data_IF_021306269781
#
_entry.id   IF_021306269781
#
_cell.length_a   1.000
_cell.length_b   1.000
_cell.length_c   1.000
_cell.angle_alpha   90.00
_cell.angle_beta   90.00
_cell.angle_gamma   90.00
#
_symmetry.space_group_name_H-M   'P 1'
#
loop_
_entity.id
_entity.type
_entity.pdbx_description
1 polymer ?
#
# COMPACT_ATOMS: atom_id res chain seq x y z
N UNK A 1 3.02 -14.87 -13.35
CA UNK A 1 4.38 -14.73 -13.48
C UNK A 1 4.07 -13.62 -12.46
N UNK A 2 5.09 -13.04 -11.61
CA UNK A 2 6.02 -12.61 -10.95
C UNK A 2 6.65 -11.02 -11.15
N UNK A 3 6.00 -10.29 -10.43
CA UNK A 3 5.84 -8.74 -10.96
C UNK A 3 7.60 -8.36 -10.24
N UNK A 4 8.06 -9.24 -8.99
CA UNK A 4 9.06 -8.62 -7.47
C UNK A 4 10.15 -9.75 -7.86
N UNK A 5 11.45 -9.10 -8.38
CA UNK A 5 12.82 -9.85 -7.93
C UNK A 5 12.78 -11.26 -6.82
N UNK A 6 13.54 -12.05 -6.74
CA UNK A 6 13.99 -12.68 -5.95
C UNK A 6 14.64 -11.67 -5.28
N UNK A 7 14.84 -11.94 -3.71
CA UNK A 7 15.69 -11.12 -2.84
C UNK A 7 17.09 -12.27 -2.49
N UNK A 8 17.76 -11.94 -1.83
CA UNK A 8 19.14 -12.55 -2.09
C UNK A 8 18.56 -14.14 -0.83
N UNK A 9 17.32 -13.83 0.08
CA UNK A 9 16.84 -14.86 0.96
C UNK A 9 16.02 -16.17 0.29
N UNK A 10 15.62 -15.64 -1.18
CA UNK A 10 14.94 -16.61 -1.80
C UNK A 10 13.34 -16.34 -1.78
N UNK A 11 12.99 -15.30 -1.18
CA UNK A 11 11.77 -14.71 -1.06
C UNK A 11 11.38 -13.51 -2.27
N UNK A 12 10.22 -13.23 -2.36
CA UNK A 12 10.03 -12.03 -3.06
C UNK A 12 8.82 -11.00 -2.04
N UNK A 13 9.47 -9.87 -2.59
CA UNK A 13 8.93 -8.82 -1.01
C UNK A 13 8.47 -7.80 -2.17
N UNK A 14 6.97 -7.08 -1.70
CA UNK A 14 6.59 -6.09 -2.05
C UNK A 14 5.59 -4.98 -0.89
N UNK A 15 5.81 -4.14 -1.53
CA UNK A 15 4.84 -3.37 -0.46
C UNK A 15 3.45 -3.49 -1.29
N UNK A 16 2.39 -3.39 0.08
CA UNK A 16 0.86 -3.58 -0.06
C UNK A 16 0.45 -2.13 -0.31
N UNK A 17 0.33 -1.03 -1.34
CA UNK A 17 -0.15 -0.08 -1.25
C UNK A 17 -1.49 -0.30 -1.77
N UNK A 18 -2.25 0.74 -0.94
CA UNK A 18 -4.12 1.00 -1.32
C UNK A 18 -4.43 2.25 -0.20
N UNK A 19 -5.26 2.37 -0.74
CA UNK A 19 -6.04 3.47 -0.17
C UNK A 19 -7.13 2.50 0.46
N UNK A 20 -7.59 3.40 1.97
CA UNK A 20 -8.62 3.16 2.94
C UNK A 20 -9.50 4.19 2.91
N UNK A 21 -10.50 3.72 3.11
CA UNK A 21 -12.00 4.61 3.96
C UNK A 21 -11.74 4.38 5.13
N UNK A 22 -11.97 5.04 5.98
CA UNK A 22 -11.98 5.39 7.17
C UNK A 22 -12.81 6.48 8.19
N UNK A 23 -13.45 6.56 8.97
CA UNK A 23 -14.72 7.15 9.74
C UNK A 23 -14.34 8.09 10.87
N UNK A 24 -14.24 9.59 10.22
CA UNK A 24 -14.08 10.00 11.58
C UNK A 24 -15.41 10.19 12.84
N UNK A 25 -14.63 9.87 13.97
CA UNK A 25 -15.38 9.77 14.91
C UNK A 25 -16.08 10.75 15.62
N UNK A 26 -16.01 12.00 15.30
CA UNK A 26 -16.24 13.36 15.82
C UNK A 26 -17.41 13.63 14.42
N UNK A 27 -17.76 13.18 13.36
CA UNK A 27 -18.63 13.12 12.07
C UNK A 27 -20.18 13.33 12.82
N UNK A 28 -21.03 13.95 12.46
CA UNK A 28 -22.52 14.50 12.82
C UNK A 28 -23.25 12.86 12.82
N UNK A 29 -22.76 12.01 11.91
CA UNK A 29 -23.08 10.75 11.41
C UNK A 29 -22.66 9.27 11.39
N UNK A 30 -21.80 9.05 12.41
CA UNK A 30 -20.29 7.82 12.59
C UNK A 30 -20.45 7.06 11.88
N UNK A 31 -22.19 6.02 12.55
CA UNK A 31 -23.07 5.02 11.64
C UNK A 31 -23.14 4.90 10.48
N UNK A 32 -23.85 6.15 10.27
CA UNK A 32 -24.22 5.75 8.56
C UNK A 32 -23.29 5.73 8.15
N UNK A 33 -21.75 6.69 7.89
CA UNK A 33 -20.56 6.49 7.55
C UNK A 33 -19.73 5.79 7.66
N UNK A 34 -19.82 4.47 9.08
CA UNK A 34 -19.22 3.30 8.93
C UNK A 34 -20.30 2.17 8.01
N UNK A 35 -21.39 2.34 7.88
CA UNK A 35 -22.33 1.28 6.90
C UNK A 35 -22.20 1.71 5.41
N UNK A 36 -21.58 2.51 5.33
CA UNK A 36 -21.34 3.19 3.91
C UNK A 36 -20.22 3.11 3.47
N UNK A 37 -18.89 2.53 4.84
CA UNK A 37 -17.57 1.99 4.25
C UNK A 37 -17.95 0.51 4.24
N UNK A 38 -18.55 0.15 5.37
CA UNK A 38 -18.90 -1.76 5.06
C UNK A 38 -19.49 -2.01 3.84
N UNK A 39 -20.33 -1.31 2.71
CA UNK A 39 -20.82 -1.37 1.83
C UNK A 39 -19.66 -1.78 0.77
N UNK A 40 -18.65 -0.93 0.68
CA UNK A 40 -17.54 -1.02 -0.06
C UNK A 40 -17.17 -1.94 -0.18
N UNK A 41 -16.47 -3.11 0.59
CA UNK A 41 -16.44 -4.44 0.42
C UNK A 41 -17.14 -5.24 0.56
N UNK A 42 -18.29 -5.20 0.17
CA UNK A 42 -19.50 -6.12 -0.70
C UNK A 42 -19.36 -6.61 -2.14
N UNK A 43 -20.32 -7.46 -2.40
CA UNK A 43 -19.50 -8.34 -3.84
C UNK A 43 -20.06 -8.08 -4.56
N UNK A 44 -21.51 -7.03 -4.60
CA UNK A 44 -21.84 -6.09 -5.84
C UNK A 44 -20.98 -4.65 -6.00
N UNK A 45 -20.44 -4.19 -4.69
CA UNK A 45 -19.55 -3.00 -4.89
C UNK A 45 -18.17 -3.27 -5.24
N UNK A 46 -18.06 -4.46 -4.79
CA UNK A 46 -16.15 -5.05 -5.41
C UNK A 46 -16.47 -4.92 -6.90
N UNK A 47 -17.42 -5.87 -7.65
CA UNK A 47 -18.20 -6.44 -8.44
C UNK A 47 -17.68 -4.76 -9.47
N UNK A 48 -18.71 -3.76 -9.31
CA UNK A 48 -19.06 -2.48 -9.66
C UNK A 48 -17.79 -2.05 -9.82
N UNK A 49 -16.74 -1.64 -9.01
CA UNK A 49 -15.71 -0.99 -8.95
C UNK A 49 -14.04 -1.86 -9.40
N UNK A 50 -14.27 -2.89 -9.89
CA UNK A 50 -13.30 -2.99 -10.16
C UNK A 50 -13.73 -3.36 -11.56
N UNK A 51 -14.60 -3.58 -12.15
CA UNK A 51 -15.22 -3.39 -13.89
C UNK A 51 -15.15 -2.28 -14.28
N UNK A 52 -15.40 -0.90 -13.04
CA UNK A 52 -14.99 0.45 -13.57
C UNK A 52 -13.16 0.74 -13.14
N UNK A 53 -12.68 -0.20 -13.22
CA UNK A 53 -10.85 0.12 -12.99
C UNK A 53 -10.53 0.86 -11.55
N UNK A 54 -11.10 1.38 -10.89
CA UNK A 54 -11.54 1.53 -9.86
C UNK A 54 -10.43 0.74 -8.73
N UNK A 55 -10.13 -0.47 -8.63
CA UNK A 55 -9.61 -1.10 -7.22
C UNK A 55 -9.26 -2.47 -8.67
N UNK A 56 -7.71 -2.96 -7.78
CA UNK A 56 -7.92 -4.39 -7.93
C UNK A 56 -8.87 -5.15 -6.64
N UNK A 57 -9.19 -6.02 -7.22
CA UNK A 57 -10.44 -6.53 -6.08
C UNK A 57 -9.72 -6.70 -4.50
N UNK A 58 -10.35 -6.57 -3.53
CA UNK A 58 -10.18 -6.98 -2.36
C UNK A 58 -10.94 -8.24 -2.20
N UNK A 59 -11.74 -8.87 -3.06
CA UNK A 59 -12.91 -9.82 -2.07
C UNK A 59 -12.11 -10.59 -3.06
N UNK A 60 -10.97 -12.51 -2.90
CA UNK A 60 -10.66 -13.07 -3.18
C UNK A 60 -12.14 -13.71 -3.91
N UNK A 61 -13.14 -14.06 -3.71
CA UNK A 61 -14.44 -14.65 -4.15
C UNK A 61 -14.61 -13.67 -5.44
N UNK A 62 -14.29 -12.25 -5.94
CA UNK A 62 -14.32 -11.96 -6.72
C UNK A 62 -12.96 -11.79 -7.56
N UNK A 63 -11.88 -11.75 -7.11
CA UNK A 63 -10.60 -11.95 -7.64
C UNK A 63 -10.58 -13.47 -8.02
N UNK A 64 -10.81 -14.27 -7.94
CA UNK A 64 -11.00 -15.48 -8.27
C UNK A 64 -11.67 -16.20 -9.83
N UNK A 65 -13.00 -15.23 -9.52
CA UNK A 65 -13.46 -15.18 -10.77
C UNK A 65 -12.84 -14.87 -12.17
N UNK A 66 -12.06 -14.04 -12.07
CA UNK A 66 -11.37 -13.60 -13.07
C UNK A 66 -12.35 -12.25 -13.91
N UNK A 67 -13.52 -12.88 -13.73
CA UNK A 67 -14.86 -11.75 -14.70
C UNK A 67 -14.36 -9.79 -14.48
N UNK A 68 -13.81 -9.58 -13.77
CA UNK A 68 -13.16 -8.32 -13.80
C UNK A 68 -11.92 -8.25 -14.68
N UNK A 69 -11.27 -8.97 -14.99
CA UNK A 69 -10.11 -8.84 -16.15
C UNK A 69 -10.99 -8.67 -17.79
N UNK A 70 -12.19 -8.83 -18.27
CA UNK A 70 -12.67 -8.84 -18.94
C UNK A 70 -12.55 -7.96 -19.92
N UNK A 71 -12.62 -7.56 -20.81
CA UNK A 71 -12.57 -6.17 -21.82
C UNK A 71 -11.26 -5.16 -21.86
N UNK A 72 -10.58 -5.73 -20.48
CA UNK A 72 -9.18 -4.61 -19.96
C UNK A 72 -8.21 -4.32 -21.12
N UNK A 73 -8.25 -3.07 -21.53
CA UNK A 73 -7.22 -3.37 -22.70
C UNK A 73 -5.57 -3.58 -22.15
N UNK A 74 -5.23 -4.71 -23.17
CA UNK A 74 -3.73 -4.87 -23.46
C UNK A 74 -2.83 -4.22 -23.91
N UNK A 75 -1.52 -3.96 -23.79
CA UNK A 75 -0.80 -4.72 -22.66
C UNK A 75 -1.10 -4.43 -21.04
N UNK A 76 -0.86 -5.40 -20.49
CA UNK A 76 -1.09 -6.75 -20.17
C UNK A 76 -1.96 -7.81 -19.29
N UNK A 77 -1.88 -9.04 -19.65
CA UNK A 77 -2.38 -10.23 -19.74
C UNK A 77 -1.70 -10.76 -18.10
N UNK A 78 -1.45 -9.97 -16.84
CA UNK A 78 -0.91 -10.90 -16.17
C UNK A 78 -1.76 -10.00 -15.12
N UNK A 79 -3.03 -9.90 -14.66
CA UNK A 79 -3.65 -8.87 -13.46
C UNK A 79 -3.50 -9.52 -12.82
N UNK A 80 -4.03 -10.76 -12.96
CA UNK A 80 -3.36 -11.92 -11.50
C UNK A 80 -1.88 -11.71 -10.56
N UNK A 81 -1.25 -11.00 -11.11
CA UNK A 81 -0.19 -10.41 -10.31
C UNK A 81 -0.13 -9.64 -9.36
N UNK A 82 -1.37 -8.99 -9.42
CA UNK A 82 -1.80 -8.18 -8.50
C UNK A 82 -2.10 -8.47 -7.59
N UNK A 83 -3.43 -9.53 -7.80
CA UNK A 83 -3.63 -10.07 -6.67
C UNK A 83 -2.99 -11.08 -5.79
N UNK A 84 -1.86 -11.99 -6.90
CA UNK A 84 -0.93 -12.86 -5.92
C UNK A 84 0.12 -12.26 -5.27
N UNK A 85 0.68 -10.87 -5.63
CA UNK A 85 1.94 -10.18 -5.30
C UNK A 85 1.10 -9.93 -3.41
N UNK A 86 0.14 -9.80 -2.99
CA UNK A 86 -0.31 -9.81 -2.24
C UNK A 86 0.04 -10.61 -1.21
N UNK A 87 0.46 -11.63 -1.26
CA UNK A 87 0.96 -13.46 -0.64
C UNK A 87 2.20 -12.58 -0.28
N UNK A 88 2.82 -11.99 -0.93
CA UNK A 88 4.71 -11.70 -0.91
C UNK A 88 4.97 -10.10 -0.48
N UNK A 89 3.25 -9.80 0.33
CA UNK A 89 3.22 -8.11 0.85
C UNK A 89 4.19 -7.98 2.29
N UNK A 90 4.88 -7.01 2.49
CA UNK A 90 5.29 -6.73 3.28
C UNK A 90 4.24 -5.53 4.18
N UNK A 91 3.42 -6.28 5.15
CA UNK A 91 2.68 -5.49 5.82
C UNK A 91 3.19 -4.54 6.71
N UNK A 92 2.57 -2.81 7.14
CA UNK A 92 2.83 -1.58 7.93
C UNK A 92 3.57 -2.16 9.16
N UNK A 93 4.10 -1.68 9.83
CA UNK A 93 4.71 -1.87 11.26
C UNK A 93 3.88 -0.88 11.89
N UNK A 94 2.26 -1.43 12.32
CA UNK A 94 1.23 -0.46 13.28
C UNK A 94 1.84 -0.25 14.78
N UNK A 95 3.03 -0.51 15.03
CA UNK A 95 3.30 -0.47 16.73
C UNK A 95 3.97 1.18 16.57
N UNK A 96 4.25 1.53 15.23
CA UNK A 96 4.99 3.03 15.77
C UNK A 96 3.51 4.30 16.12
N UNK A 97 4.18 5.03 16.43
CA UNK A 97 3.29 6.37 16.60
C UNK A 97 2.85 6.94 15.72
N UNK A 98 1.27 7.04 15.38
CA UNK A 98 1.32 7.33 14.08
C UNK A 98 1.09 8.94 13.74
N UNK A 99 1.60 9.70 14.73
CA UNK A 99 1.94 10.79 14.68
C UNK A 99 2.86 11.37 13.82
N UNK A 100 4.04 10.32 13.92
CA UNK A 100 5.36 10.86 13.18
C UNK A 100 4.89 9.98 11.73
N UNK A 101 4.01 9.90 11.68
CA UNK A 101 3.74 8.95 10.13
C UNK A 101 4.06 7.96 9.61
N UNK A 102 4.22 7.29 8.68
CA UNK A 102 4.55 5.88 8.18
C UNK A 102 5.40 6.26 6.76
N UNK A 103 5.88 5.25 6.26
CA UNK A 103 6.49 4.81 4.89
C UNK A 103 5.71 5.91 3.73
N UNK A 104 4.70 5.85 4.17
CA UNK A 104 3.68 7.05 3.19
C UNK A 104 3.62 8.00 3.44
N UNK A 105 3.72 8.62 4.24
CA UNK A 105 3.27 9.84 4.78
C UNK A 105 3.73 10.44 6.15
N UNK A 106 4.24 11.73 6.53
CA UNK A 106 4.60 12.47 7.76
C UNK A 106 5.98 12.45 7.97
N UNK A 107 6.94 13.02 8.78
CA UNK A 107 8.20 12.66 8.94
C UNK A 107 8.82 11.87 8.29
N UNK A 108 8.56 10.29 8.42
CA UNK A 108 9.37 8.77 7.84
C UNK A 108 8.86 8.87 6.97
N UNK A 109 8.62 8.85 6.05
CA UNK A 109 8.28 9.31 4.42
C UNK A 109 9.24 10.09 4.18
N UNK A 110 9.08 11.14 4.63
CA UNK A 110 10.45 12.79 4.35
C UNK A 110 11.50 12.26 4.43
N UNK A 111 11.98 11.48 5.81
CA UNK A 111 13.21 11.08 6.13
C UNK A 111 13.92 10.71 5.07
N UNK A 112 12.89 8.96 4.99
CA UNK A 112 13.24 7.83 3.47
C UNK A 112 13.66 8.35 2.43
N UNK A 113 12.63 9.37 1.75
CA UNK A 113 12.58 9.94 0.75
C UNK A 113 13.92 10.83 0.15
N UNK A 114 14.25 11.68 1.56
CA UNK A 114 15.72 12.73 1.60
C UNK A 114 16.69 11.54 1.57
N UNK A 115 17.12 10.64 2.28
CA UNK A 115 17.94 9.73 2.26
C UNK A 115 18.28 9.21 1.05
N UNK A 116 17.14 8.20 0.80
CA UNK A 116 16.96 7.41 -0.86
C UNK A 116 17.79 8.55 -2.18
N UNK A 117 17.23 9.45 -2.19
CA UNK A 117 17.57 11.00 -3.17
C UNK A 117 18.86 11.23 -3.08
N UNK A 118 19.61 11.23 -1.68
CA UNK A 118 20.96 11.75 -1.18
C UNK A 118 21.80 10.50 -2.14
N UNK A 119 21.46 9.48 -1.66
CA UNK A 119 22.16 8.09 -2.29
C UNK A 119 22.41 8.29 -3.70
N UNK A 120 20.98 8.12 -4.30
CA UNK A 120 20.64 7.77 -5.52
C UNK A 120 21.67 8.95 -6.53
N UNK A 121 22.00 10.04 -5.61
CA UNK A 121 22.04 11.33 -6.41
C UNK A 121 24.00 11.29 -6.20
N UNK A 122 24.53 10.17 -5.43
CA UNK A 122 26.20 10.08 -5.00
C UNK A 122 26.16 11.73 -4.13
N UNK A 123 25.28 11.88 -3.51
CA UNK A 123 25.51 13.10 -2.29
C UNK A 123 25.90 12.80 -1.00
N UNK A 124 25.80 11.61 -0.50
CA UNK A 124 25.89 10.46 0.41
C UNK A 124 26.11 9.21 0.35
N UNK A 125 26.39 8.53 1.43
CA UNK A 125 27.06 7.04 1.28
C UNK A 125 25.59 6.52 1.92
N UNK A 126 25.21 5.56 1.51
CA UNK A 126 24.02 4.86 2.37
C UNK A 126 23.97 4.76 4.20
N UNK A 127 25.12 4.48 4.58
CA UNK A 127 25.20 4.76 5.70
C UNK A 127 24.93 5.97 6.40
N UNK A 128 25.63 7.18 5.99
CA UNK A 128 25.49 8.20 6.69
C UNK A 128 24.22 8.82 6.31
N UNK A 129 23.03 8.72 5.00
CA UNK A 129 21.69 9.11 4.91
C UNK A 129 21.16 8.50 5.71
N UNK A 130 21.26 7.14 6.08
CA UNK A 130 20.08 6.40 6.57
C UNK A 130 20.27 6.50 8.20
N UNK A 131 21.68 6.63 8.48
CA UNK A 131 21.73 7.55 10.16
C UNK A 131 21.01 8.71 10.25
N UNK A 132 21.65 9.65 9.72
CA UNK A 132 20.99 11.16 9.72
C UNK A 132 19.15 10.87 9.62
N UNK A 133 18.47 9.91 8.95
CA UNK A 133 16.86 9.55 8.98
C UNK A 133 16.41 9.13 9.96
N UNK A 134 17.14 8.12 10.25
CA UNK A 134 17.22 7.01 11.93
C UNK A 134 16.75 8.08 13.00
N UNK A 135 18.34 9.33 12.73
CA UNK A 135 17.92 10.26 14.36
C UNK A 135 16.78 11.12 13.88
N UNK A 136 16.50 11.41 12.79
CA UNK A 136 15.24 12.05 12.62
C UNK A 136 13.75 11.66 12.66
N UNK A 137 13.78 10.33 12.19
CA UNK A 137 12.71 9.74 12.64
C UNK A 137 12.36 9.45 14.35
N UNK A 138 13.33 9.24 14.83
CA UNK A 138 13.65 8.89 16.34
C UNK A 138 13.58 10.15 17.27
N UNK A 139 13.97 11.19 17.11
CA UNK A 139 13.51 12.25 17.65
C UNK A 139 12.09 12.43 17.62
N UNK A 140 11.32 12.53 16.87
CA UNK A 140 10.05 12.36 16.09
C UNK A 140 9.02 11.21 17.31
N UNK A 141 9.56 10.11 17.20
CA UNK A 141 9.03 9.19 18.04
C UNK A 141 9.30 9.31 19.80
N UNK A 142 10.32 10.18 20.07
CA UNK A 142 10.99 10.39 21.21
C UNK A 142 9.83 11.53 21.89
#
# INVERSE_FOLDING_TARGET
MQLMPLMPDGKHRTGMGTWGMSVYAQGKQPELAYQYVKNIITPDVQTKMTEAEIIVPLLRSIAEKGEWMNGLATPPNNFMAFVNGADDALLPVMDHPADCGSFYVGVVNQAYTAALEAVIRGEKSAEEAFTEADTTIQNCMD
#
